data_IF_192404813720
#
_entry.id   IF_192404813720
#
_cell.length_a   1.000
_cell.length_b   1.000
_cell.length_c   1.000
_cell.angle_alpha   90.00
_cell.angle_beta   90.00
_cell.angle_gamma   90.00
#
_symmetry.space_group_name_H-M   'P 1'
#
loop_
_entity.id
_entity.type
_entity.pdbx_description
1 polymer ?
#
# COMPACT_ATOMS: atom_id res chain seq x y z
N UNK A 1 0.28 -21.14 -16.22
CA UNK A 1 -0.72 -20.46 -16.86
C UNK A 1 -1.43 -20.14 -15.52
N UNK A 2 -0.85 -18.92 -14.35
CA UNK A 2 -1.94 -19.17 -12.65
C UNK A 2 -1.24 -17.77 -12.12
N UNK A 3 -1.24 -16.70 -12.95
CA UNK A 3 -0.91 -15.05 -12.59
C UNK A 3 -1.75 -14.34 -11.82
N UNK A 4 -3.15 -14.50 -12.11
CA UNK A 4 -4.46 -14.13 -12.52
C UNK A 4 -5.10 -14.08 -11.36
N UNK A 5 -5.32 -14.45 -10.25
CA UNK A 5 -6.16 -14.54 -9.44
C UNK A 5 -6.42 -13.29 -8.22
N UNK A 6 -4.85 -12.53 -7.80
CA UNK A 6 -5.14 -11.48 -7.51
C UNK A 6 -5.79 -10.09 -8.47
N UNK A 7 -5.09 -10.06 -9.48
CA UNK A 7 -5.84 -9.39 -10.48
C UNK A 7 -7.13 -9.16 -10.52
N UNK A 8 -7.57 -10.87 -11.39
CA UNK A 8 -9.22 -10.76 -11.44
C UNK A 8 -9.90 -10.22 -10.13
N UNK A 9 -9.46 -10.96 -8.78
CA UNK A 9 -10.12 -10.56 -7.38
C UNK A 9 -10.10 -8.99 -7.76
N UNK A 10 -9.47 -8.13 -7.60
CA UNK A 10 -9.23 -6.74 -7.27
C UNK A 10 -10.36 -6.24 -8.36
N UNK A 11 -9.95 -6.65 -9.28
CA UNK A 11 -11.03 -6.04 -10.51
C UNK A 11 -12.27 -6.13 -10.42
N UNK A 12 -12.88 -7.53 -9.92
CA UNK A 12 -14.03 -8.36 -9.44
C UNK A 12 -14.24 -7.06 -8.65
N UNK A 13 -13.04 -7.00 -7.43
CA UNK A 13 -13.89 -6.11 -6.31
C UNK A 13 -14.13 -4.54 -6.44
N UNK A 14 -13.11 -3.94 -7.57
CA UNK A 14 -14.11 -2.93 -8.17
C UNK A 14 -14.70 -2.29 -9.04
N UNK A 15 -15.12 -3.86 -9.61
CA UNK A 15 -16.62 -3.69 -10.43
C UNK A 15 -18.21 -4.09 -9.30
N UNK A 16 -17.47 -4.80 -8.36
CA UNK A 16 -18.50 -5.05 -6.80
C UNK A 16 -19.46 -3.63 -6.43
N UNK A 17 -18.04 -2.94 -5.52
CA UNK A 17 -17.69 -1.41 -5.44
C UNK A 17 -19.08 -0.68 -6.62
N UNK A 18 -18.46 -0.42 -7.58
CA UNK A 18 -19.45 0.29 -8.56
C UNK A 18 -20.77 -0.22 -8.80
N UNK A 19 -21.34 -1.45 -8.81
CA UNK A 19 -22.52 -2.09 -8.83
C UNK A 19 -23.43 -1.67 -7.82
N UNK A 20 -22.47 -1.40 -6.98
CA UNK A 20 -23.64 -1.10 -5.66
C UNK A 20 -23.66 0.40 -5.04
N UNK A 21 -22.50 0.89 -5.43
CA UNK A 21 -22.71 2.55 -5.63
C UNK A 21 -24.08 3.27 -6.47
N UNK A 22 -23.88 2.07 -7.83
CA UNK A 22 -25.01 2.31 -8.25
C UNK A 22 -26.33 1.99 -8.16
N UNK A 23 -26.62 1.29 -7.29
CA UNK A 23 -27.58 0.71 -6.01
C UNK A 23 -28.21 1.57 -5.46
N UNK A 24 -27.51 2.10 -4.24
CA UNK A 24 -27.61 3.02 -3.57
C UNK A 24 -27.98 4.58 -4.35
N UNK A 25 -27.89 4.25 -5.32
CA UNK A 25 -28.44 5.63 -6.94
C UNK A 25 -28.64 6.99 -6.28
N UNK A 26 -28.45 7.24 -5.01
CA UNK A 26 -28.23 8.96 -4.99
C UNK A 26 -27.07 9.17 -4.13
N UNK A 27 -25.92 8.54 -3.47
CA UNK A 27 -25.17 9.29 -2.71
C UNK A 27 -23.94 9.71 -2.91
N UNK A 28 -23.24 9.27 -4.24
CA UNK A 28 -21.87 9.16 -4.26
C UNK A 28 -21.33 9.25 -6.00
N UNK A 29 -22.20 10.09 -6.94
CA UNK A 29 -22.42 10.01 -8.54
C UNK A 29 -20.76 10.01 -8.93
N UNK A 30 -19.67 10.90 -8.15
CA UNK A 30 -18.71 11.24 -8.66
C UNK A 30 -17.90 10.21 -8.55
N UNK A 31 -17.45 9.70 -7.22
CA UNK A 31 -16.92 8.41 -7.23
C UNK A 31 -16.83 6.69 -7.84
N UNK A 32 -18.51 7.05 -8.36
CA UNK A 32 -19.23 5.82 -9.22
C UNK A 32 -18.55 6.01 -10.48
N UNK A 33 -18.34 7.68 -11.21
CA UNK A 33 -17.91 7.63 -12.52
C UNK A 33 -16.77 7.96 -12.34
N UNK A 34 -15.81 8.25 -11.38
CA UNK A 34 -14.09 7.77 -11.39
C UNK A 34 -13.87 6.41 -11.50
N UNK A 35 -14.64 5.38 -10.83
CA UNK A 35 -14.24 4.19 -10.29
C UNK A 35 -14.62 3.19 -11.90
N UNK A 36 -16.12 3.74 -12.73
CA UNK A 36 -16.38 3.32 -14.03
C UNK A 36 -15.32 3.53 -14.55
N UNK A 37 -14.65 5.25 -14.84
CA UNK A 37 -13.46 5.56 -16.23
C UNK A 37 -12.37 4.59 -15.31
N UNK A 38 -11.76 4.03 -14.23
CA UNK A 38 -10.91 3.68 -13.51
C UNK A 38 -10.72 2.35 -14.13
N UNK A 39 -12.09 1.27 -13.86
CA UNK A 39 -12.40 0.11 -14.49
C UNK A 39 -11.74 -0.30 -16.43
N UNK A 40 -12.29 0.83 -17.04
CA UNK A 40 -12.04 1.19 -18.17
C UNK A 40 -10.29 1.32 -18.10
N UNK A 41 -10.15 2.08 -17.93
CA UNK A 41 -8.63 2.25 -17.80
C UNK A 41 -7.11 1.47 -17.34
N UNK A 42 -7.89 0.34 -16.22
CA UNK A 42 -7.30 -0.93 -16.19
C UNK A 42 -7.49 -1.69 -16.41
N UNK A 43 -8.68 -2.29 -17.57
CA UNK A 43 -8.68 -2.53 -18.48
C UNK A 43 -7.66 -2.54 -19.60
N UNK A 44 -7.27 -1.67 -20.03
CA UNK A 44 -6.30 -1.13 -21.01
C UNK A 44 -5.39 -1.97 -20.53
N UNK A 45 -4.66 -1.30 -19.42
CA UNK A 45 -3.63 -1.11 -18.98
C UNK A 45 -3.15 -2.93 -18.97
N UNK A 46 -4.67 -4.15 -18.30
CA UNK A 46 -4.40 -5.24 -18.62
C UNK A 46 -3.98 -5.59 -20.14
N UNK A 47 -4.73 -5.05 -21.32
CA UNK A 47 -3.84 -5.07 -22.58
C UNK A 47 -2.45 -5.12 -22.77
N UNK A 48 -2.04 -3.85 -22.02
CA UNK A 48 -0.51 -3.57 -22.46
C UNK A 48 0.24 -4.44 -21.54
N UNK A 49 -0.41 -5.25 -20.21
CA UNK A 49 0.30 -5.81 -20.32
C UNK A 49 0.56 -7.56 -20.32
N UNK A 50 -0.31 -8.13 -21.11
CA UNK A 50 -0.98 -9.74 -21.82
C UNK A 50 0.54 -9.04 -22.89
N UNK A 51 0.47 -7.80 -23.84
CA UNK A 51 1.31 -7.38 -24.90
C UNK A 51 2.62 -7.44 -24.47
N UNK A 52 3.24 -7.41 -23.58
CA UNK A 52 4.72 -7.10 -22.85
C UNK A 52 5.09 -8.66 -22.80
N UNK A 53 4.11 -9.28 -21.90
CA UNK A 53 4.45 -10.91 -22.02
C UNK A 53 4.54 -11.39 -22.74
N UNK A 54 4.06 -11.44 -23.93
CA UNK A 54 4.02 -12.07 -25.41
C UNK A 54 5.24 -11.93 -25.90
N UNK A 55 6.06 -10.40 -25.72
CA UNK A 55 7.18 -9.91 -26.04
C UNK A 55 7.99 -10.30 -25.11
N UNK A 56 8.29 -11.28 -24.00
CA UNK A 56 8.78 -11.32 -23.18
C UNK A 56 9.34 -10.77 -22.41
N UNK A 57 8.61 -9.57 -21.86
CA UNK A 57 8.84 -8.51 -20.96
C UNK A 57 8.20 -8.14 -19.95
N UNK A 58 7.66 -9.31 -19.07
CA UNK A 58 6.77 -8.90 -18.11
C UNK A 58 6.62 -7.62 -17.20
N UNK A 59 5.32 -7.30 -17.11
CA UNK A 59 5.15 -5.87 -16.27
C UNK A 59 3.82 -6.23 -14.78
N UNK A 60 4.42 -5.69 -13.93
CA UNK A 60 3.82 -5.90 -13.31
C UNK A 60 1.89 -5.21 -13.05
N UNK A 61 1.35 -5.98 -12.69
CA UNK A 61 -0.21 -4.93 -12.54
C UNK A 61 0.18 -3.58 -11.25
N UNK A 62 0.76 -3.79 -10.06
CA UNK A 62 1.11 -3.25 -9.22
C UNK A 62 2.40 -3.14 -8.55
N UNK A 63 2.89 -1.58 -8.27
CA UNK A 63 4.12 -1.31 -7.63
C UNK A 63 3.59 -0.93 -5.66
N UNK A 64 4.42 -0.90 -4.91
CA UNK A 64 4.57 -0.26 -4.17
C UNK A 64 5.66 1.16 -4.00
N UNK A 65 5.18 2.17 -3.98
CA UNK A 65 6.02 3.47 -3.27
C UNK A 65 6.38 4.15 -2.37
N UNK A 66 6.81 3.76 -1.44
CA UNK A 66 7.78 4.24 0.03
C UNK A 66 8.08 5.94 -0.83
N UNK A 67 6.90 7.04 -0.19
CA UNK A 67 7.62 8.32 -1.12
C UNK A 67 8.55 9.10 0.30
N UNK A 68 8.77 8.64 1.35
CA UNK A 68 9.03 9.50 2.43
C UNK A 68 9.71 8.32 3.47
N UNK A 69 10.89 8.97 4.04
CA UNK A 69 11.32 7.91 5.11
C UNK A 69 10.68 8.78 6.54
N UNK A 70 10.08 10.23 6.70
CA UNK A 70 9.84 10.97 7.50
C UNK A 70 8.26 10.43 7.95
N UNK A 71 8.02 10.00 9.46
CA UNK A 71 6.42 9.55 10.08
C UNK A 71 6.52 10.15 11.17
N UNK A 72 5.03 11.31 11.59
CA UNK A 72 4.87 11.80 12.50
C UNK A 72 4.11 10.90 13.93
N UNK A 73 4.86 9.55 13.79
CA UNK A 73 4.49 8.16 14.88
C UNK A 73 5.54 7.36 15.40
N UNK A 74 5.50 6.90 15.97
CA UNK A 74 6.66 5.78 16.34
C UNK A 74 6.06 4.87 17.00
N UNK A 75 5.51 3.78 16.21
CA UNK A 75 4.43 2.55 16.24
C UNK A 75 5.49 1.73 16.42
N UNK A 76 4.71 0.80 17.65
CA UNK A 76 5.52 -0.40 18.34
C UNK A 76 5.39 -1.20 17.03
N UNK A 77 6.48 -2.36 16.69
CA UNK A 77 6.72 -3.07 16.01
C UNK A 77 6.50 -2.83 14.18
N UNK A 78 7.03 -1.22 14.40
CA UNK A 78 6.92 -0.51 12.85
C UNK A 78 8.02 -1.12 12.19
N UNK A 79 8.07 -1.97 10.81
CA UNK A 79 9.11 -3.13 10.02
C UNK A 79 9.55 -2.01 9.58
N UNK A 80 9.89 -0.45 9.02
CA UNK A 80 10.42 0.87 8.81
C UNK A 80 11.34 1.11 9.31
N UNK A 81 11.04 1.05 10.65
CA UNK A 81 11.36 1.82 11.49
C UNK A 81 12.98 0.63 11.92
N UNK A 82 12.32 -0.24 12.62
CA UNK A 82 13.16 -1.94 12.85
C UNK A 82 14.34 -2.20 11.64
N UNK A 83 14.05 -1.49 10.46
CA UNK A 83 14.91 -1.67 8.76
C UNK A 83 15.58 -0.51 8.94
N UNK A 84 15.85 0.35 9.93
CA UNK A 84 16.39 1.61 9.54
C UNK A 84 15.83 2.85 8.09
N UNK A 85 14.95 2.30 7.69
CA UNK A 85 14.00 3.05 6.83
C UNK A 85 13.31 4.11 6.99
N UNK A 86 13.10 4.21 8.27
CA UNK A 86 12.08 5.07 8.73
C UNK A 86 12.92 6.24 10.38
N UNK A 87 13.04 7.36 10.28
CA UNK A 87 13.24 7.92 11.17
C UNK A 87 14.89 9.04 11.26
N UNK A 88 15.34 9.07 12.24
CA UNK A 88 16.43 9.90 12.09
C UNK A 88 17.77 10.06 11.23
N UNK A 89 17.81 8.47 11.10
CA UNK A 89 19.09 7.62 10.16
C UNK A 89 18.31 7.51 9.17
N UNK A 90 17.34 7.84 8.53
CA UNK A 90 16.74 7.46 7.09
C UNK A 90 16.80 8.52 6.27
N UNK A 91 17.39 8.51 5.12
CA UNK A 91 17.37 9.57 3.92
C UNK A 91 16.51 10.82 4.32
N UNK A 92 17.08 11.58 5.30
CA UNK A 92 15.86 12.88 5.39
C UNK A 92 15.44 13.49 4.37
N UNK A 93 16.10 13.60 3.10
CA UNK A 93 15.54 14.32 1.77
C UNK A 93 15.40 13.25 0.47
N UNK A 94 14.19 12.70 0.38
CA UNK A 94 13.81 11.91 -0.61
C UNK A 94 13.81 12.47 -1.96
N UNK A 95 13.55 11.55 -2.71
CA UNK A 95 13.45 12.06 -4.13
C UNK A 95 12.09 13.07 -4.63
N UNK A 96 12.46 13.81 -5.18
CA UNK A 96 11.31 14.90 -5.67
C UNK A 96 10.33 14.89 -6.22
N UNK A 97 9.18 15.64 -6.09
CA UNK A 97 8.05 15.71 -6.72
C UNK A 97 8.02 14.85 -7.97
N UNK A 98 8.47 16.00 -8.73
CA UNK A 98 8.78 15.69 -10.22
C UNK A 98 9.47 13.94 -10.80
N UNK A 99 10.25 13.73 -9.87
CA UNK A 99 10.89 12.55 -9.85
C UNK A 99 10.21 10.82 -9.66
N UNK A 100 9.05 11.34 -8.67
CA UNK A 100 7.97 10.77 -8.73
C UNK A 100 6.91 10.82 -9.82
N UNK A 101 6.41 12.00 -10.20
CA UNK A 101 5.51 11.84 -11.26
C UNK A 101 6.22 11.42 -12.44
N UNK A 102 7.73 11.34 -13.03
CA UNK A 102 8.08 10.50 -13.97
C UNK A 102 7.81 9.03 -13.73
N UNK A 103 8.55 8.51 -12.62
CA UNK A 103 8.35 6.91 -11.93
C UNK A 103 6.33 6.20 -12.66
N UNK A 104 5.15 7.37 -12.15
CA UNK A 104 4.54 7.25 -12.52
C UNK A 104 3.58 7.52 -13.38
N UNK A 105 4.61 8.42 -14.56
CA UNK A 105 4.35 8.60 -16.22
C UNK A 105 4.68 6.71 -16.89
N UNK A 106 6.21 6.91 -16.29
CA UNK A 106 6.63 5.31 -16.61
C UNK A 106 5.63 4.15 -16.50
N UNK A 107 5.48 4.09 -15.28
CA UNK A 107 4.13 3.37 -14.61
C UNK A 107 2.88 3.05 -15.51
N UNK A 108 2.06 4.15 -15.81
CA UNK A 108 0.84 4.60 -16.45
C UNK A 108 1.51 3.99 -18.24
N UNK A 109 2.68 4.30 -18.61
CA UNK A 109 2.36 3.93 -20.11
C UNK A 109 2.99 2.46 -20.09
N UNK A 110 3.79 1.70 -19.48
CA UNK A 110 3.98 0.33 -19.15
C UNK A 110 2.59 -0.58 -18.93
N UNK A 111 1.69 0.04 -18.14
CA UNK A 111 0.43 -0.74 -18.14
C UNK A 111 0.50 -0.91 -16.45
N UNK A 112 1.30 -0.58 -15.63
CA UNK A 112 1.14 -0.32 -13.97
C UNK A 112 -0.30 0.03 -14.08
N UNK A 113 -1.89 -0.04 -13.11
CA UNK A 113 -2.97 0.26 -13.03
C UNK A 113 -3.28 0.49 -11.60
N UNK A 114 -2.08 0.21 -10.56
CA UNK A 114 -2.19 0.76 -9.16
C UNK A 114 -1.08 0.79 -8.87
N UNK A 115 -0.68 1.26 -7.47
CA UNK A 115 0.49 2.17 -6.81
C UNK A 115 0.11 2.08 -5.50
N UNK A 116 0.52 1.35 -4.44
CA UNK A 116 0.00 1.97 -3.18
C UNK A 116 1.47 2.50 -3.00
N UNK A 117 0.78 4.13 -1.94
CA UNK A 117 1.51 4.75 -1.61
C UNK A 117 1.67 4.65 -0.17
N UNK A 118 2.90 4.27 0.41
CA UNK A 118 3.36 4.08 1.65
C UNK A 118 4.31 4.99 1.83
N UNK A 119 5.45 4.38 2.98
CA UNK A 119 6.57 5.13 3.65
C UNK A 119 6.94 5.00 5.28
N UNK A 120 7.39 6.31 5.84
CA UNK A 120 6.73 6.91 6.84
C UNK A 120 5.40 7.20 6.88
N UNK A 121 4.94 8.09 7.17
CA UNK A 121 3.75 9.15 6.96
C UNK A 121 3.69 9.60 5.54
N UNK A 122 2.85 9.28 4.47
CA UNK A 122 3.02 9.65 2.91
C UNK A 122 2.22 10.85 2.96
N UNK A 123 1.64 11.47 4.06
CA UNK A 123 0.72 12.70 3.89
C UNK A 123 1.91 14.17 4.78
N UNK A 124 3.21 13.67 4.70
CA UNK A 124 3.96 14.39 5.11
C UNK A 124 4.43 14.91 3.26
N UNK A 125 4.35 13.95 2.80
CA UNK A 125 4.75 14.71 0.77
C UNK A 125 3.26 15.18 0.23
N UNK A 126 2.29 16.04 0.04
CA UNK A 126 1.31 16.85 -0.53
C UNK A 126 1.63 16.65 -2.11
N UNK A 127 3.24 17.33 -2.43
CA UNK A 127 3.40 17.52 -3.83
C UNK A 127 3.55 15.96 -4.55
N UNK A 128 3.67 15.18 -3.55
CA UNK A 128 3.96 13.56 -4.70
C UNK A 128 2.69 13.30 -4.42
N UNK A 129 1.64 13.40 -3.60
CA UNK A 129 0.13 12.94 -3.47
C UNK A 129 -0.37 13.72 -4.71
N UNK A 130 -0.17 14.83 -5.18
CA UNK A 130 -0.72 16.13 -5.87
C UNK A 130 -0.23 15.18 -7.34
N UNK A 131 0.75 14.80 -7.77
CA UNK A 131 1.16 14.51 -8.70
C UNK A 131 0.63 13.23 -9.03
N UNK A 132 0.78 12.51 -8.03
CA UNK A 132 -0.22 11.13 -8.32
C UNK A 132 -1.82 11.09 -8.80
N UNK A 133 -1.94 11.95 -7.84
CA UNK A 133 -3.62 13.05 -8.28
C UNK A 133 -3.85 12.80 -9.48
N UNK A 134 -2.80 13.54 -10.45
CA UNK A 134 -2.84 13.79 -12.01
C UNK A 134 -3.18 12.59 -12.55
N UNK A 135 -2.29 11.37 -11.86
CA UNK A 135 -2.92 9.79 -13.05
C UNK A 135 -3.64 9.38 -13.20
N UNK A 136 -4.67 9.83 -13.32
CA UNK A 136 -6.28 9.36 -13.38
C UNK A 136 -6.48 8.11 -13.34
N UNK A 137 -5.21 7.07 -14.29
CA UNK A 137 -5.50 5.73 -14.99
C UNK A 137 -5.03 4.95 -13.61
N UNK A 138 -3.72 5.26 -12.90
CA UNK A 138 -3.83 4.19 -11.72
C UNK A 138 -4.22 4.85 -10.48
N UNK A 139 -4.70 3.90 -9.84
CA UNK A 139 -5.04 3.84 -8.56
C UNK A 139 -3.97 3.77 -7.65
N UNK A 140 -4.20 5.16 -6.53
CA UNK A 140 -3.45 4.87 -5.89
C UNK A 140 -3.91 4.83 -3.90
N UNK A 141 -3.83 3.22 -3.40
CA UNK A 141 -4.01 3.66 -2.12
C UNK A 141 -2.91 4.57 -1.04
N UNK A 142 -3.62 4.99 -0.73
CA UNK A 142 -2.40 6.13 0.40
C UNK A 142 -2.15 5.53 1.84
N UNK A 143 -1.32 4.94 2.14
CA UNK A 143 -1.61 4.01 3.62
C UNK A 143 -1.00 5.30 4.45
N UNK A 144 -1.85 4.98 5.37
CA UNK A 144 -2.06 6.97 6.38
C UNK A 144 -2.14 6.42 7.89
N UNK A 145 -1.45 6.59 8.74
CA UNK A 145 -2.06 6.83 10.28
C UNK A 145 -3.01 7.58 10.79
N UNK A 146 -3.79 8.39 9.81
CA UNK A 146 -4.56 9.23 9.71
C UNK A 146 -4.71 10.46 10.32
N UNK A 147 -3.47 11.10 10.87
CA UNK A 147 -3.52 11.89 12.22
C UNK A 147 -3.27 13.09 11.36
N UNK A 148 -3.38 13.60 9.85
CA UNK A 148 -2.92 14.69 9.52
C UNK A 148 -4.52 14.86 8.61
N UNK A 149 -4.97 14.20 8.45
CA UNK A 149 -6.40 14.02 7.26
C UNK A 149 -7.22 15.37 7.88
N UNK A 150 -7.63 16.01 9.06
CA UNK A 150 -8.54 16.34 9.93
C UNK A 150 -7.49 17.96 10.14
N UNK A 151 -6.38 17.86 9.78
CA UNK A 151 -5.80 19.54 9.42
C UNK A 151 -6.47 20.33 8.45
N UNK A 152 -6.65 21.78 9.37
CA UNK A 152 -6.87 22.29 8.55
C UNK A 152 -5.84 23.06 7.02
N UNK A 153 -4.95 22.80 7.42
CA UNK A 153 -3.76 23.09 6.06
C UNK A 153 -2.91 22.14 5.77
N UNK A 154 -2.86 22.39 4.53
CA UNK A 154 -1.90 21.35 4.23
C UNK A 154 -0.56 21.59 4.50
N UNK A 155 0.19 20.61 5.04
CA UNK A 155 1.87 21.10 5.84
C UNK A 155 2.78 21.77 4.32
N UNK A 156 3.18 22.77 4.91
CA UNK A 156 4.28 23.90 3.87
C UNK A 156 5.45 22.77 3.39
N UNK A 157 5.53 22.20 2.06
CA UNK A 157 6.81 21.77 1.78
C UNK A 157 7.72 22.82 0.71
N UNK A 158 8.77 22.82 1.41
CA UNK A 158 9.82 23.75 0.41
C UNK A 158 10.32 22.42 -0.31
N UNK A 159 10.21 22.36 -2.00
CA UNK A 159 11.30 20.91 -3.22
C UNK A 159 12.61 21.36 -1.80
N UNK A 160 13.19 19.92 -1.61
CA UNK A 160 13.88 19.83 -1.24
C UNK A 160 14.06 20.23 0.67
N UNK A 161 13.51 20.93 1.06
CA UNK A 161 13.71 21.08 2.91
C UNK A 161 12.70 19.92 3.88
N UNK A 162 13.78 19.72 4.87
CA UNK A 162 12.81 18.83 5.79
C UNK A 162 11.34 19.25 5.91
N UNK A 163 10.48 18.48 6.17
CA UNK A 163 9.28 19.49 6.87
C UNK A 163 9.52 20.50 8.09
N UNK A 164 9.76 21.38 8.70
CA UNK A 164 9.77 22.17 9.72
C UNK A 164 8.02 22.36 9.99
N UNK A 165 7.98 21.55 11.48
CA UNK A 165 6.77 22.25 12.41
C UNK A 165 6.08 23.61 12.10
N UNK A 166 5.14 22.88 11.73
CA UNK A 166 3.95 24.10 11.97
C UNK A 166 3.71 25.51 11.46
N UNK A 167 3.25 25.70 10.51
CA UNK A 167 3.39 27.19 9.02
C UNK A 167 3.04 28.34 9.81
N UNK A 168 3.90 28.94 10.04
CA UNK A 168 3.87 30.29 10.26
C UNK A 168 2.80 30.86 9.34
N UNK A 169 2.38 32.07 10.10
CA UNK A 169 1.29 32.66 9.40
C UNK A 169 1.48 33.72 7.93
N UNK A 170 1.46 33.14 7.16
CA UNK A 170 1.99 34.21 5.78
C UNK A 170 1.86 33.00 4.81
N UNK A 171 0.79 33.02 4.07
CA UNK A 171 1.30 32.41 2.33
C UNK A 171 1.95 31.59 1.75
N UNK A 172 0.47 30.68 1.66
CA UNK A 172 0.83 29.12 1.13
C UNK A 172 -0.90 28.54 0.80
N UNK A 173 -1.24 28.25 -0.16
CA UNK A 173 -2.04 27.15 -0.84
C UNK A 173 -2.77 26.59 0.18
N UNK A 174 -4.25 27.07 0.24
CA UNK A 174 -5.45 27.00 0.83
C UNK A 174 -5.86 25.78 0.92
N UNK A 175 -5.31 24.45 0.78
CA UNK A 175 -6.09 23.06 1.02
C UNK A 175 -6.02 22.48 2.04
N UNK A 176 -7.09 21.70 2.05
CA UNK A 176 -6.88 20.40 3.35
C UNK A 176 -6.62 19.13 2.36
N UNK A 177 -6.67 18.15 3.23
CA UNK A 177 -6.76 16.62 2.77
C UNK A 177 -7.79 15.98 1.89
N UNK A 178 -8.92 16.40 2.98
CA UNK A 178 -10.59 16.01 2.25
C UNK A 178 -10.47 16.67 1.26
N UNK A 179 -10.01 17.90 0.83
CA UNK A 179 -9.84 18.59 -0.22
C UNK A 179 -9.34 17.82 -1.75
N UNK A 180 -8.36 17.35 -1.15
CA UNK A 180 -6.97 17.21 -2.21
C UNK A 180 -7.52 15.37 -2.45
N UNK A 181 -8.31 14.67 -1.89
CA UNK A 181 -8.54 13.19 -1.68
C UNK A 181 -10.06 13.63 -2.57
N UNK A 182 -11.33 14.53 -2.24
CA UNK A 182 -12.35 15.07 -3.42
C UNK A 182 -11.77 15.22 -4.29
N UNK A 183 -10.33 15.59 -4.97
CA UNK A 183 -10.59 16.44 -5.95
C UNK A 183 -9.99 15.01 -6.84
N UNK A 184 -9.54 14.62 -6.05
CA UNK A 184 -8.69 12.90 -6.70
C UNK A 184 -8.76 12.15 -6.42
N UNK A 185 -10.00 11.41 -6.61
CA UNK A 185 -10.62 9.92 -6.55
C UNK A 185 -9.84 9.35 -6.64
N UNK A 186 -8.65 9.16 -7.09
CA UNK A 186 -7.80 8.08 -7.56
C UNK A 186 -6.82 7.97 -6.40
N UNK A 187 -6.48 8.92 -5.72
CA UNK A 187 -6.05 8.87 -3.84
C UNK A 187 -6.87 8.46 -3.07
N UNK A 188 -7.00 7.22 -2.79
CA UNK A 188 -7.67 6.44 -1.92
C UNK A 188 -7.08 6.31 -0.63
N UNK A 189 -7.61 7.16 0.47
CA UNK A 189 -6.82 6.84 1.89
C UNK A 189 -7.37 5.76 2.42
N UNK A 190 -6.23 4.73 2.73
CA UNK A 190 -6.26 3.71 3.74
C UNK A 190 -5.78 3.78 5.01
N UNK A 191 -6.86 3.96 6.35
CA UNK A 191 -6.44 4.31 7.57
C UNK A 191 -5.88 3.31 8.18
N UNK A 192 -4.99 3.36 8.93
CA UNK A 192 -3.68 1.61 9.48
C UNK A 192 -4.27 2.03 11.18
N UNK A 193 -5.22 0.71 11.36
CA UNK A 193 -6.19 0.62 12.87
C UNK A 193 -5.97 -1.16 13.19
N UNK A 194 -5.55 -1.09 14.55
CA UNK A 194 -5.30 -3.10 14.97
C UNK A 194 -6.38 -3.21 15.67
N UNK A 195 -8.23 -2.75 15.65
CA UNK A 195 -9.08 -3.15 16.23
C UNK A 195 -9.32 -2.76 17.35
N UNK A 196 -9.70 -2.66 18.23
CA UNK A 196 -10.15 -1.24 19.45
C UNK A 196 -9.65 -0.16 19.71
N UNK A 197 -9.63 1.07 20.47
CA UNK A 197 -8.92 1.30 21.00
C UNK A 197 -8.02 1.08 21.70
N UNK A 198 -7.99 -0.32 22.57
CA UNK A 198 -7.02 -0.84 23.61
C UNK A 198 -5.97 -1.12 22.38
N UNK A 199 -5.97 -1.84 21.61
CA UNK A 199 -5.12 -2.26 20.46
C UNK A 199 -4.77 -1.26 19.81
N UNK A 200 -5.65 -0.37 19.15
CA UNK A 200 -4.72 0.36 18.27
C UNK A 200 -3.92 1.79 19.01
N UNK A 201 -4.04 2.08 20.50
CA UNK A 201 -3.64 3.07 21.00
C UNK A 201 -2.21 2.06 21.49
N UNK A 202 -2.27 0.92 21.73
CA UNK A 202 -1.34 0.36 22.56
C UNK A 202 -0.37 0.07 20.98
N UNK A 203 -0.17 -0.14 20.42
CA UNK A 203 0.65 -0.22 19.03
C UNK A 203 0.79 1.40 18.19
N UNK A 204 0.06 1.99 18.14
CA UNK A 204 0.16 3.28 17.84
C UNK A 204 0.43 5.18 18.42
N UNK A 205 0.04 4.88 19.79
CA UNK A 205 -0.10 5.74 20.83
C UNK A 205 -1.19 6.26 21.24
N UNK A 206 -1.34 6.92 21.96
CA UNK A 206 -2.75 7.29 22.94
C UNK A 206 -3.50 8.57 21.98
N UNK A 207 -4.75 8.22 22.09
CA UNK A 207 -6.04 9.06 21.20
C UNK A 207 -5.70 8.78 19.76
N UNK A 208 -4.98 8.08 19.36
CA UNK A 208 -5.15 7.36 17.74
C UNK A 208 -6.29 6.82 17.35
N UNK A 209 -7.37 6.12 18.20
CA UNK A 209 -8.10 5.54 17.53
C UNK A 209 -9.17 6.65 17.30
N UNK A 210 -9.22 7.43 18.36
CA UNK A 210 -10.46 8.29 18.34
C UNK A 210 -10.52 9.53 17.05
N UNK A 211 -9.10 9.61 16.73
CA UNK A 211 -8.57 10.41 15.45
C UNK A 211 -9.05 9.50 14.65
N UNK A 212 -8.68 8.25 14.44
CA UNK A 212 -8.90 7.31 13.38
C UNK A 212 -10.88 7.39 13.03
N UNK A 213 -11.46 7.29 14.26
CA UNK A 213 -13.06 7.37 14.03
C UNK A 213 -13.38 8.76 13.40
N UNK A 214 -13.08 10.25 13.72
CA UNK A 214 -13.52 11.28 13.46
C UNK A 214 -12.92 11.34 12.18
N UNK A 215 -11.65 10.84 11.39
CA UNK A 215 -11.07 10.78 10.36
C UNK A 215 -12.49 9.54 9.29
N UNK A 216 -12.84 8.84 10.05
CA UNK A 216 -13.95 7.76 8.95
C UNK A 216 -15.10 8.89 8.94
N UNK A 217 -15.03 9.22 9.64
CA UNK A 217 -16.87 9.92 9.73
C UNK A 217 -16.82 11.70 8.50
N UNK A 218 -15.39 12.23 8.83
CA UNK A 218 -14.90 12.94 7.68
C UNK A 218 -15.10 12.72 6.58
N UNK A 219 -14.24 11.84 6.10
CA UNK A 219 -13.69 11.24 4.65
C UNK A 219 -16.08 10.19 4.41
N UNK A 220 -16.70 9.79 5.49
CA UNK A 220 -17.96 9.61 5.09
C UNK A 220 -18.78 10.50 4.22
N UNK A 221 -18.69 11.45 5.63
CA UNK A 221 -19.36 12.83 5.39
C UNK A 221 -18.66 13.37 4.16
N UNK A 222 -17.61 13.31 3.17
CA UNK A 222 -17.37 14.35 2.29
C UNK A 222 -17.63 13.27 1.17
N UNK A 223 -18.08 12.37 1.40
CA UNK A 223 -18.37 10.87 0.76
C UNK A 223 -17.05 11.06 0.09
N UNK A 224 -15.80 10.53 0.34
CA UNK A 224 -14.81 10.27 -0.09
C UNK A 224 -14.66 8.54 0.22
N UNK A 225 -14.28 7.82 -0.60
CA UNK A 225 -13.67 6.45 -0.93
C UNK A 225 -12.53 6.09 0.05
N UNK A 226 -12.28 4.86 0.84
CA UNK A 226 -11.48 4.98 1.74
C UNK A 226 -11.61 3.38 2.20
N UNK A 227 -10.69 2.91 2.88
CA UNK A 227 -10.08 1.64 3.61
C UNK A 227 -9.42 1.50 4.44
N UNK A 228 -9.40 0.64 5.31
CA UNK A 228 -9.15 0.64 6.18
C UNK A 228 -7.52 -0.83 6.40
N UNK A 229 -6.59 -0.43 6.71
CA UNK A 229 -5.36 -1.30 6.89
C UNK A 229 -5.15 -1.86 8.60
N UNK A 230 -4.97 -3.10 8.32
CA UNK A 230 -5.07 -3.66 9.66
C UNK A 230 -3.54 -4.40 9.85
N UNK A 231 -2.95 -4.56 10.08
CA UNK A 231 -1.65 -5.40 10.97
C UNK A 231 -1.96 -6.39 11.81
N UNK A 232 -2.32 -7.71 11.59
CA UNK A 232 -2.55 -9.27 11.79
C UNK A 232 -1.25 -9.48 12.59
N UNK A 233 -2.00 -9.98 14.06
CA UNK A 233 -0.94 -10.34 14.86
C UNK A 233 -1.55 -11.59 15.41
N UNK A 234 -0.85 -12.35 16.37
CA UNK A 234 -1.56 -13.60 17.28
C UNK A 234 -2.80 -13.39 17.96
N UNK A 235 -2.64 -11.78 18.47
CA UNK A 235 -3.48 -11.21 19.74
C UNK A 235 -4.72 -10.52 18.60
N UNK A 236 -4.53 -10.21 17.81
CA UNK A 236 -5.53 -9.24 17.32
C UNK A 236 -6.78 -9.82 16.19
N UNK A 237 -5.74 -10.79 15.58
CA UNK A 237 -6.54 -12.03 14.52
C UNK A 237 -8.17 -12.29 14.98
N UNK A 238 -8.37 -12.97 15.67
CA UNK A 238 -9.88 -12.64 15.87
C UNK A 238 -10.50 -11.88 16.17
N UNK A 239 -10.39 -10.79 16.46
CA UNK A 239 -11.18 -9.32 16.82
C UNK A 239 -11.54 -8.94 15.76
N UNK A 240 -10.18 -8.75 14.57
CA UNK A 240 -9.96 -7.64 13.19
C UNK A 240 -10.89 -8.43 12.44
N UNK A 241 -11.45 -9.70 12.69
CA UNK A 241 -11.73 -10.70 11.71
C UNK A 241 -13.03 -11.28 12.10
N UNK A 242 -13.96 -10.33 13.40
CA UNK A 242 -14.78 -10.77 13.78
C UNK A 242 -15.83 -9.82 12.53
N UNK A 243 -17.17 -10.57 12.89
CA UNK A 243 -18.10 -9.79 12.01
C UNK A 243 -18.57 -8.47 12.71
N UNK A 244 -18.38 -8.48 14.19
CA UNK A 244 -18.77 -7.08 14.37
C UNK A 244 -17.63 -6.06 14.29
N UNK A 245 -16.66 -6.35 14.26
CA UNK A 245 -15.52 -5.11 13.92
C UNK A 245 -16.18 -4.85 12.12
N UNK A 246 -15.91 -6.01 11.50
CA UNK A 246 -16.37 -5.56 9.68
C UNK A 246 -17.64 -4.61 9.65
N UNK A 247 -18.71 -5.01 10.66
CA UNK A 247 -20.29 -3.88 10.69
C UNK A 247 -20.22 -2.99 11.05
N UNK A 248 -19.12 -2.44 12.37
CA UNK A 248 -18.62 -1.18 12.89
C UNK A 248 -18.09 -0.33 11.25
N UNK A 249 -17.14 -0.96 10.90
CA UNK A 249 -16.28 -0.07 9.60
C UNK A 249 -16.94 -0.30 8.76
N UNK A 250 -18.03 -1.27 8.13
CA UNK A 250 -19.05 -0.50 7.39
C UNK A 250 -20.37 0.33 7.33
N UNK A 251 -20.20 0.53 8.63
CA UNK A 251 -21.40 1.47 9.57
C UNK A 251 -20.30 2.83 9.45
N UNK A 252 -19.31 3.49 9.27
CA UNK A 252 -18.50 4.09 9.35
C UNK A 252 -18.01 4.56 7.81
N UNK A 253 -18.50 3.89 7.11
CA UNK A 253 -18.45 4.45 5.28
C UNK A 253 -17.19 3.24 4.65
N UNK A 254 -16.29 2.30 5.04
CA UNK A 254 -15.28 1.64 4.67
C UNK A 254 -15.92 0.73 3.46
N UNK A 255 -15.40 0.97 2.29
CA UNK A 255 -15.04 0.48 1.31
C UNK A 255 -14.10 -1.10 1.20
N UNK A 256 -13.08 -1.19 1.43
CA UNK A 256 -12.25 -1.84 1.87
C UNK A 256 -11.39 -2.31 3.03
N UNK A 257 -11.02 -3.59 3.54
CA UNK A 257 -10.11 -3.98 4.47
C UNK A 257 -9.22 -4.80 3.89
N UNK A 258 -7.71 -4.15 4.31
CA UNK A 258 -6.60 -4.62 3.74
C UNK A 258 -5.40 -5.61 5.11
N UNK A 259 -5.96 -6.49 5.35
CA UNK A 259 -5.28 -7.71 6.09
C UNK A 259 -3.62 -7.79 6.08
N UNK A 260 -2.71 -7.21 6.50
CA UNK A 260 -1.25 -7.53 6.34
C UNK A 260 -0.61 -8.50 7.69
N UNK A 261 -0.35 -9.42 7.60
CA UNK A 261 0.20 -10.27 8.47
C UNK A 261 1.61 -10.07 8.83
N UNK A 262 1.72 -9.67 10.33
CA UNK A 262 2.79 -9.05 10.69
C UNK A 262 3.93 -9.55 10.80
N UNK A 263 4.79 -9.04 10.23
CA UNK A 263 6.03 -9.69 9.64
C UNK A 263 6.97 -9.14 11.15
N UNK A 264 7.95 -9.90 12.13
CA UNK A 264 8.58 -9.41 13.29
C UNK A 264 10.02 -9.27 12.56
N UNK A 265 9.97 -8.00 12.09
CA UNK A 265 11.29 -7.06 12.11
C UNK A 265 12.16 -7.35 13.04
N UNK A 266 11.34 -6.65 14.25
CA UNK A 266 11.50 -6.68 15.38
C UNK A 266 12.02 -8.77 15.74
N UNK A 267 13.45 -9.19 15.92
CA UNK A 267 13.45 -10.58 16.65
C UNK A 267 12.13 -11.20 18.32
N UNK A 268 13.03 -9.87 18.67
CA UNK A 268 12.29 -10.08 20.53
C UNK A 268 10.52 -10.32 20.41
N UNK A 269 10.23 -9.52 18.86
CA UNK A 269 8.46 -10.08 18.77
C UNK A 269 7.98 -10.58 18.07
N UNK A 270 8.60 -11.73 17.72
CA UNK A 270 8.30 -13.08 16.99
C UNK A 270 6.98 -13.90 17.56
N UNK A 271 7.18 -13.46 18.97
CA UNK A 271 5.28 -14.08 19.63
C UNK A 271 4.30 -13.75 19.01
N UNK A 272 4.59 -12.69 18.52
CA UNK A 272 3.26 -11.95 17.77
C UNK A 272 2.60 -12.32 16.55
N UNK A 273 3.70 -13.16 15.69
CA UNK A 273 3.54 -13.45 13.55
C UNK A 273 2.77 -14.54 13.76
N UNK A 274 1.89 -14.41 12.90
CA UNK A 274 1.01 -15.49 12.80
C UNK A 274 1.57 -16.90 12.45
N UNK A 275 1.42 -17.87 13.19
CA UNK A 275 1.88 -19.39 12.68
C UNK A 275 0.76 -19.87 11.20
N UNK A 276 1.39 -20.93 11.50
CA UNK A 276 0.37 -21.57 10.19
C UNK A 276 -1.12 -21.72 10.44
N UNK A 277 -1.31 -22.29 11.67
CA UNK A 277 -2.59 -22.93 11.95
C UNK A 277 -3.50 -21.09 12.22
N UNK A 278 -2.84 -20.72 12.75
CA UNK A 278 -3.29 -19.02 12.51
C UNK A 278 -3.59 -18.24 11.40
N UNK A 279 -2.58 -18.68 9.76
CA UNK A 279 -2.92 -18.58 9.08
C UNK A 279 -3.88 -19.40 7.90
N UNK A 280 -3.88 -20.40 8.37
CA UNK A 280 -5.32 -21.60 7.89
C UNK A 280 -6.73 -21.11 8.73
N UNK A 281 -6.54 -20.65 10.31
CA UNK A 281 -8.25 -19.85 10.25
C UNK A 281 -7.88 -18.50 9.97
N UNK A 282 -7.23 -17.32 9.19
CA UNK A 282 -7.66 -16.20 8.87
C UNK A 282 -7.89 -16.34 7.34
N UNK A 283 -7.56 -17.49 6.61
CA UNK A 283 -7.66 -18.03 5.23
C UNK A 283 -9.43 -17.90 5.38
N UNK A 284 -9.31 -18.97 5.96
CA UNK A 284 -10.82 -19.95 6.45
C UNK A 284 -11.87 -18.66 6.37
N UNK A 285 -11.99 -17.82 7.87
CA UNK A 285 -12.50 -17.36 8.20
C UNK A 285 -12.55 -15.89 7.17
N UNK A 286 -11.45 -15.21 6.31
CA UNK A 286 -11.64 -14.60 5.22
C UNK A 286 -12.55 -14.67 4.53
N UNK A 287 -12.98 -16.15 3.86
CA UNK A 287 -13.62 -16.64 2.55
C UNK A 287 -15.09 -16.30 3.35
N UNK A 288 -15.04 -16.96 4.65
CA UNK A 288 -16.53 -16.88 4.97
C UNK A 288 -17.13 -15.28 4.97
N UNK A 289 -15.89 -13.96 5.46
CA UNK A 289 -16.18 -12.91 5.53
C UNK A 289 -16.49 -12.42 3.79
N UNK A 290 -16.06 -12.81 2.97
CA UNK A 290 -15.82 -12.38 1.05
C UNK A 290 -17.26 -13.07 1.12
N UNK A 291 -17.86 -13.66 1.78
CA UNK A 291 -19.10 -14.28 0.89
C UNK A 291 -20.22 -13.31 1.66
N UNK A 292 -19.98 -13.45 3.21
CA UNK A 292 -21.43 -12.71 4.25
C UNK A 292 -21.08 -11.06 3.29
N UNK A 293 -19.81 -10.52 3.38
CA UNK A 293 -19.74 -8.93 2.99
C UNK A 293 -19.20 -8.47 1.69
N UNK A 294 -20.90 -8.24 0.84
CA UNK A 294 -20.65 -8.46 -0.22
C UNK A 294 -20.07 -6.67 -0.69
N UNK A 295 -20.70 -6.10 0.25
CA UNK A 295 -20.09 -4.39 0.57
C UNK A 295 -18.80 -3.90 0.77
N UNK A 296 -18.14 -4.42 0.91
CA UNK A 296 -16.61 -4.22 0.88
C UNK A 296 -15.65 -5.15 0.39
N UNK A 297 -14.52 -4.76 0.00
CA UNK A 297 -13.34 -5.64 -0.75
C UNK A 297 -12.16 -6.11 0.61
N UNK A 298 -12.04 -7.14 0.74
CA UNK A 298 -11.39 -7.72 1.81
C UNK A 298 -10.22 -8.66 0.91
N UNK A 299 -9.00 -7.64 1.42
CA UNK A 299 -7.28 -8.40 0.77
C UNK A 299 -6.45 -8.37 1.71
N UNK A 300 -5.75 -9.68 1.52
CA UNK A 300 -5.26 -10.94 3.10
C UNK A 300 -3.39 -10.46 2.09
N UNK A 301 -2.54 -10.12 2.69
CA UNK A 301 -1.47 -10.42 2.31
C UNK A 301 -0.47 -10.45 3.47
N UNK A 302 0.62 -11.86 2.93
CA UNK A 302 0.95 -12.55 1.81
C UNK A 302 -0.46 -13.99 1.72
N UNK A 303 -1.49 -14.03 2.74
CA UNK A 303 -2.55 -14.89 2.25
C UNK A 303 -2.90 -15.22 1.23
N UNK A 304 -3.36 -14.64 0.06
CA UNK A 304 -3.72 -14.22 -1.23
C UNK A 304 -2.79 -14.30 -2.35
N UNK A 305 -1.60 -14.24 -1.79
CA UNK A 305 -0.26 -14.47 -2.71
C UNK A 305 0.07 -15.74 -3.21
N UNK A 306 -0.40 -16.71 -1.70
CA UNK A 306 -0.21 -17.96 -1.84
C UNK A 306 -0.65 -18.93 -3.31
N UNK A 307 -2.33 -18.52 -3.79
CA UNK A 307 -2.99 -19.09 -4.88
C UNK A 307 -2.62 -18.31 -6.31
N UNK A 308 -1.31 -17.45 -5.89
CA UNK A 308 -0.49 -16.95 -7.46
C UNK A 308 0.71 -17.62 -7.54
N UNK A 309 1.02 -18.80 -7.09
CA UNK A 309 2.41 -19.54 -7.46
C UNK A 309 3.42 -19.24 -5.99
N UNK A 310 2.96 -18.65 -4.94
CA UNK A 310 4.64 -18.01 -4.19
C UNK A 310 4.85 -16.70 -4.37
N UNK A 311 5.47 -16.11 -3.72
CA UNK A 311 6.22 -14.65 -3.43
C UNK A 311 6.13 -13.81 -4.62
N UNK A 312 5.33 -12.67 -4.91
CA UNK A 312 5.19 -12.04 -5.85
C UNK A 312 6.40 -10.88 -6.03
N UNK A 313 7.10 -10.56 -4.87
CA UNK A 313 7.92 -9.82 -4.70
C UNK A 313 8.80 -10.11 -6.60
N UNK A 314 9.90 -8.86 -6.15
CA UNK A 314 11.12 -8.89 -7.71
C UNK A 314 9.91 -8.96 -8.78
N UNK A 315 9.47 -7.81 -9.19
CA UNK A 315 8.71 -7.82 -10.40
C UNK A 315 7.57 -9.20 -10.59
N UNK A 316 8.40 -9.92 -10.10
CA UNK A 316 6.66 -11.10 -10.39
C UNK A 316 5.67 -11.43 -10.21
N UNK A 317 5.04 -9.98 -9.67
CA UNK A 317 3.92 -9.27 -9.27
C UNK A 317 3.94 -7.54 -9.24
N UNK A 318 4.90 -7.61 -7.79
CA UNK A 318 5.56 -6.31 -7.58
C UNK A 318 6.74 -6.34 -7.05
N UNK A 319 7.42 -4.67 -7.29
CA UNK A 319 8.22 -4.50 -6.36
C UNK A 319 8.19 -3.43 -6.11
N UNK A 320 8.80 -2.70 -4.98
CA UNK A 320 9.25 -2.01 -4.12
C UNK A 320 10.25 -0.87 -4.99
N UNK A 321 9.92 0.57 -4.32
CA UNK A 321 10.26 1.58 -4.69
C UNK A 321 10.45 2.51 -3.30
N UNK A 322 11.88 2.46 -3.17
CA UNK A 322 11.95 3.05 -1.80
C UNK A 322 12.09 5.18 -1.55
N UNK A 323 12.09 5.46 -0.89
CA UNK A 323 12.13 7.01 -0.75
C UNK A 323 13.64 7.71 -1.10
N UNK A 324 14.11 6.74 -1.53
CA UNK A 324 15.70 7.49 -1.91
C UNK A 324 15.86 6.64 -3.67
N UNK A 325 14.25 6.38 -4.16
CA UNK A 325 14.72 5.46 -5.31
C UNK A 325 15.36 4.40 -5.65
N UNK A 326 15.47 3.88 -4.47
CA UNK A 326 16.04 2.35 -4.64
C UNK A 326 14.95 1.46 -5.16
N UNK A 327 15.36 0.27 -6.13
CA UNK A 327 14.56 -0.47 -6.60
C UNK A 327 14.60 -1.69 -5.63
N UNK A 328 13.63 -2.29 -4.86
CA UNK A 328 14.30 -3.34 -3.91
C UNK A 328 12.93 -4.95 -4.54
N UNK A 329 13.20 -5.78 -3.68
CA UNK A 329 12.33 -6.76 -4.06
C UNK A 329 10.78 -6.84 -3.26
N UNK A 330 10.70 -5.64 -2.17
CA UNK A 330 9.60 -6.26 -1.28
C UNK A 330 10.53 -5.27 -0.02
N UNK A 331 8.80 -4.22 0.28
CA UNK A 331 9.28 -3.65 1.20
C UNK A 331 9.78 -4.30 3.03
N UNK A 332 9.61 -5.72 3.00
CA UNK A 332 10.34 -6.55 3.92
C UNK A 332 11.58 -6.96 3.89
N UNK A 333 12.15 -6.85 2.29
CA UNK A 333 13.74 -7.48 1.76
C UNK A 333 14.16 -5.67 1.27
N UNK A 334 15.09 -4.84 1.87
CA UNK A 334 15.01 -3.72 1.70
C UNK A 334 16.72 -3.54 0.62
N UNK A 335 16.90 -3.73 0.18
CA UNK A 335 17.46 -4.51 -0.50
C UNK A 335 17.84 -4.06 -2.02
N UNK A 336 19.01 -3.15 -2.67
CA UNK A 336 18.36 -2.58 -4.03
C UNK A 336 20.23 -2.35 -4.52
N UNK A 337 20.20 -3.05 -6.17
CA UNK A 337 21.20 -3.29 -6.77
C UNK A 337 21.09 -1.86 -7.84
N UNK A 338 20.19 -1.71 -7.99
CA UNK A 338 19.96 0.20 -8.66
C UNK A 338 18.99 1.22 -8.39
N UNK A 339 18.67 2.18 -8.73
CA UNK A 339 17.86 2.94 -8.51
C UNK A 339 17.03 3.88 -9.91
N UNK A 340 16.29 4.40 -9.57
CA UNK A 340 15.03 4.81 -10.51
C UNK A 340 15.82 6.88 -10.62
N UNK A 341 16.60 7.11 -9.72
CA UNK A 341 17.50 8.33 -9.71
C UNK A 341 17.93 8.25 -11.08
N UNK A 342 18.47 7.05 -11.58
CA UNK A 342 19.43 6.99 -12.35
C UNK A 342 19.11 5.95 -13.83
N UNK A 343 18.28 5.25 -13.25
CA UNK A 343 17.53 4.43 -14.59
C UNK A 343 16.04 4.69 -14.75
N UNK A 344 16.01 3.77 -16.08
CA UNK A 344 14.15 4.13 -15.59
C UNK A 344 13.43 2.83 -15.08
N UNK A 345 12.59 2.68 -14.85
CA UNK A 345 11.19 1.89 -14.03
C UNK A 345 11.53 0.69 -15.12
N UNK A 346 11.88 0.25 -16.41
CA UNK A 346 11.40 -0.95 -17.22
C UNK A 346 12.82 -1.59 -16.89
N UNK A 347 14.08 -0.61 -16.84
CA UNK A 347 15.59 -1.46 -16.65
C UNK A 347 15.77 -1.70 -15.14
N UNK A 348 15.07 -0.74 -14.10
CA UNK A 348 14.97 -1.40 -12.83
C UNK A 348 13.96 -2.89 -12.42
N UNK A 349 13.27 -3.41 -13.71
CA UNK A 349 12.78 -4.61 -13.01
C UNK A 349 13.68 -5.65 -13.84
N UNK A 350 14.73 -5.29 -14.66
CA UNK A 350 15.91 -6.49 -15.21
C UNK A 350 17.31 -6.06 -14.08
N UNK A 351 17.15 -5.60 -13.07
CA UNK A 351 17.98 -4.90 -12.48
C UNK A 351 18.50 -6.86 -11.78
N UNK A 352 20.34 -7.16 -12.19
CA UNK A 352 20.90 -8.04 -11.50
C UNK A 352 20.26 -9.01 -10.62
N UNK A 353 19.95 -8.07 -9.23
CA UNK A 353 19.88 -8.92 -7.61
C UNK A 353 18.22 -9.02 -8.48
N UNK A 354 17.16 -8.61 -9.14
CA UNK A 354 16.14 -9.44 -9.23
C UNK A 354 16.00 -10.29 -10.71
N UNK A 355 17.19 -10.38 -11.01
CA UNK A 355 17.32 -11.47 -12.17
C UNK A 355 17.44 -12.76 -11.68
N UNK A 356 18.68 -12.33 -10.26
CA UNK A 356 19.11 -13.61 -9.41
C UNK A 356 17.57 -14.46 -8.80
N UNK A 357 17.32 -13.61 -8.10
CA UNK A 357 16.14 -14.08 -7.10
C UNK A 357 15.01 -14.31 -7.77
N UNK A 358 14.76 -13.91 -9.07
CA UNK A 358 13.71 -15.08 -10.19
C UNK A 358 14.39 -16.54 -10.68
N UNK A 359 15.55 -16.36 -10.53
CA UNK A 359 16.32 -17.68 -11.10
C UNK A 359 16.35 -18.70 -9.79
N UNK A 360 16.76 -18.15 -8.67
CA UNK A 360 17.45 -19.29 -7.79
C UNK A 360 16.50 -20.09 -7.13
N UNK A 361 14.81 -20.31 -7.59
CA UNK A 361 13.60 -20.45 -7.17
C UNK A 361 13.23 -19.94 -5.53
N UNK A 362 13.94 -19.34 -5.11
CA UNK A 362 13.64 -18.34 -3.39
C UNK A 362 12.12 -18.27 -3.46
N UNK A 363 11.58 -17.86 -4.87
CA UNK A 363 9.91 -16.98 -5.06
C UNK A 363 9.30 -18.66 -5.29
N UNK A 364 9.39 -18.82 -5.84
CA UNK A 364 8.28 -20.62 -6.15
C UNK A 364 8.32 -21.43 -4.83
N UNK A 365 9.41 -21.72 -3.96
CA UNK A 365 9.21 -22.80 -3.05
C UNK A 365 8.37 -22.28 -2.16
N UNK A 366 7.52 -23.37 -1.55
CA UNK A 366 6.40 -23.65 -1.07
C UNK A 366 7.03 -22.84 0.45
N UNK A 367 7.15 -21.87 1.19
CA UNK A 367 7.20 -21.36 2.37
C UNK A 367 6.18 -21.22 3.44
N UNK A 368 6.57 -22.08 4.50
CA UNK A 368 5.09 -22.13 5.84
C UNK A 368 4.69 -20.70 5.92
N UNK A 369 3.71 -19.83 5.05
CA UNK A 369 3.48 -18.91 5.33
C UNK A 369 4.23 -17.94 5.56
N UNK A 370 4.03 -16.27 6.00
CA UNK A 370 5.27 -15.63 6.14
C UNK A 370 5.62 -14.94 5.31
N UNK A 371 6.77 -14.43 5.18
CA UNK A 371 7.67 -13.41 4.01
C UNK A 371 8.85 -13.97 3.64
N UNK A 372 8.88 -15.16 2.82
CA UNK A 372 9.89 -15.60 1.87
C UNK A 372 11.42 -15.04 1.67
N UNK A 373 11.65 -13.67 0.92
CA UNK A 373 12.16 -12.87 0.95
C UNK A 373 13.09 -12.63 2.90
N UNK A 374 11.93 -12.40 3.54
CA UNK A 374 12.34 -11.62 4.70
C UNK A 374 13.47 -12.83 5.80
N UNK A 375 12.58 -14.32 5.32
CA UNK A 375 13.37 -15.64 6.55
C UNK A 375 14.96 -15.92 5.63
N UNK A 376 14.84 -15.39 4.54
CA UNK A 376 16.01 -15.73 3.43
C UNK A 376 16.93 -15.07 3.09
N UNK A 377 17.00 -13.54 4.22
CA UNK A 377 17.55 -12.59 4.13
C UNK A 377 19.20 -12.85 3.87
N UNK A 378 19.88 -13.52 4.11
CA UNK A 378 21.44 -13.88 4.02
C UNK A 378 21.50 -14.29 2.47
N UNK A 379 20.44 -15.36 1.56
CA UNK A 379 20.63 -15.34 0.39
C UNK A 379 20.61 -14.16 -0.49
N UNK A 380 19.15 -13.12 0.04
CA UNK A 380 19.35 -11.86 -0.36
C UNK A 380 20.49 -11.14 -0.44
N UNK A 381 21.18 -11.18 0.52
CA UNK A 381 22.30 -10.35 0.92
C UNK A 381 23.34 -10.90 -0.17
N UNK A 382 24.08 -12.55 -0.58
CA UNK A 382 24.78 -13.15 -1.18
C UNK A 382 24.31 -12.65 -2.98
N UNK A 383 23.04 -12.80 -3.16
CA UNK A 383 22.81 -12.07 -4.29
C UNK A 383 22.96 -10.76 -4.83
N UNK A 384 23.53 -9.67 -3.95
CA UNK A 384 24.01 -8.56 -4.51
C UNK A 384 25.83 -8.56 -4.56
N UNK A 385 26.66 -9.74 -4.10
CA UNK A 385 27.46 -9.90 -4.14
C UNK A 385 28.41 -10.08 -5.77
N UNK A 386 29.45 -8.77 -5.96
CA UNK A 386 29.86 -9.12 -7.32
C UNK A 386 29.23 -8.37 -8.33
N UNK A 387 27.69 -7.34 -7.64
CA UNK A 387 27.23 -6.46 -8.29
C UNK A 387 28.08 -5.44 -8.52
N UNK A 388 28.45 -4.59 -9.69
CA UNK A 388 29.23 -3.33 -9.77
C UNK A 388 28.39 -2.19 -9.75
#
# INVERSE_FOLDING_TARGET
MERLQLEQYLSRGVENIIKRMKKASFTNPRSAMYLLKYAKAAGRAAGKRRQAEQNGKPVPPFLIASITSQCNLHCKGCYARANHTCGSEAVRIGMSAEQWDDIFAQAEEMGVSFILLAGGEPLMRPYVLKKAGMRKNILFPVFTNGTMINNDTLPRCVEGEPVSEVPDKGEADRGTYLQLFMDNRNLLPVLSMEGDRQKTDARRGSGIYDGLIQTMEDLRDWDILYGVSVTVTKENMEEVTADAFLRKLSLLGCKAVIYVEYVPADRATRNLAPDDGDREYLAARLDVLREMQGDMLLISFPGDERASGGCLAAGRGFFHINASGGAEPCPFSPYSDTSLQKTSLRDAMDSPLFCRLREDGSLTEMHTGGCALFEQEKKVKDHLKGIE
#
